data_IF_107271623887
#
_entry.id   IF_107271623887
#
_cell.length_a   1.000
_cell.length_b   1.000
_cell.length_c   1.000
_cell.angle_alpha   90.00
_cell.angle_beta   90.00
_cell.angle_gamma   90.00
#
_symmetry.space_group_name_H-M   'P 1'
#
loop_
_entity.id
_entity.type
_entity.pdbx_description
1 polymer ?
#
# COMPACT_ATOMS: atom_id res chain seq x y z
N UNK A 1 -4.63 -19.91 -22.69
CA UNK A 1 -5.84 -19.90 -22.00
C UNK A 1 -6.24 -21.07 -20.86
N UNK A 2 -6.53 -20.60 -20.25
CA UNK A 2 -6.43 -21.32 -18.32
C UNK A 2 -7.86 -21.48 -18.38
N UNK A 3 -8.79 -20.64 -18.01
CA UNK A 3 -10.50 -20.76 -17.46
C UNK A 3 -11.61 -19.93 -18.52
N UNK A 4 -11.16 -18.76 -19.68
CA UNK A 4 -11.90 -18.42 -20.81
C UNK A 4 -12.68 -19.44 -21.05
N UNK A 5 -12.40 -20.63 -21.38
CA UNK A 5 -13.62 -21.43 -21.95
C UNK A 5 -14.57 -21.72 -20.70
N UNK A 6 -14.43 -21.59 -19.60
CA UNK A 6 -15.39 -22.12 -18.64
C UNK A 6 -16.89 -21.09 -19.17
N UNK A 7 -16.45 -20.21 -19.23
CA UNK A 7 -17.92 -19.03 -19.94
C UNK A 7 -16.71 -18.46 -21.06
N UNK A 8 -17.27 -18.97 -22.13
CA UNK A 8 -16.81 -17.94 -23.63
C UNK A 8 -17.36 -16.54 -24.06
N UNK A 9 -16.66 -15.15 -23.45
CA UNK A 9 -16.83 -14.25 -23.54
C UNK A 9 -17.07 -13.19 -22.31
N UNK A 10 -17.15 -13.85 -21.12
CA UNK A 10 -16.88 -13.84 -19.98
C UNK A 10 -15.41 -12.53 -19.47
N UNK A 11 -16.20 -11.21 -19.47
CA UNK A 11 -14.71 -10.26 -19.45
C UNK A 11 -13.80 -10.94 -18.17
N UNK A 12 -14.21 -11.01 -17.25
CA UNK A 12 -13.48 -11.14 -16.09
C UNK A 12 -12.63 -12.99 -16.11
N UNK A 13 -12.54 -13.44 -16.64
CA UNK A 13 -11.87 -14.90 -17.04
C UNK A 13 -11.00 -14.37 -18.23
N UNK A 14 -11.42 -14.01 -19.24
CA UNK A 14 -10.56 -13.56 -20.20
C UNK A 14 -9.50 -12.56 -19.88
N UNK A 15 -9.45 -11.65 -18.81
CA UNK A 15 -8.87 -11.33 -18.12
C UNK A 15 -7.52 -11.65 -16.73
N UNK A 16 -8.34 -12.59 -16.69
CA UNK A 16 -7.27 -14.29 -15.63
C UNK A 16 -6.38 -14.31 -16.66
N UNK A 17 -6.98 -14.99 -18.19
CA UNK A 17 -6.39 -15.17 -18.84
C UNK A 17 -5.05 -14.54 -19.56
N UNK A 18 -4.98 -13.34 -19.86
CA UNK A 18 -4.50 -12.09 -20.62
C UNK A 18 -3.23 -12.21 -19.48
N UNK A 19 -3.50 -12.00 -18.21
CA UNK A 19 -2.93 -11.13 -16.68
C UNK A 19 -1.54 -12.97 -16.87
N UNK A 20 -1.98 -14.01 -16.74
CA UNK A 20 -1.06 -15.12 -16.90
C UNK A 20 -0.25 -15.11 -18.35
N UNK A 21 -0.45 -14.43 -18.94
CA UNK A 21 0.62 -14.28 -20.19
C UNK A 21 1.53 -13.31 -19.74
N UNK A 22 1.78 -12.67 -18.57
CA UNK A 22 3.07 -12.42 -18.22
C UNK A 22 4.01 -12.77 -17.45
N UNK A 23 5.26 -12.55 -17.21
CA UNK A 23 6.10 -13.18 -15.99
C UNK A 23 5.68 -12.60 -14.68
N UNK A 24 5.15 -11.43 -14.70
CA UNK A 24 5.20 -10.37 -13.14
C UNK A 24 3.29 -10.70 -12.77
N UNK A 25 2.67 -11.23 -13.50
CA UNK A 25 1.11 -12.06 -13.24
C UNK A 25 0.56 -11.57 -11.80
N UNK A 26 1.70 -12.15 -10.60
CA UNK A 26 1.22 -11.72 -9.52
C UNK A 26 1.02 -10.16 -8.94
N UNK A 27 1.27 -9.31 -9.70
CA UNK A 27 1.30 -7.85 -9.50
C UNK A 27 2.88 -7.30 -8.90
N UNK A 28 2.75 -5.70 -8.63
CA UNK A 28 3.95 -5.54 -7.99
C UNK A 28 5.12 -6.03 -6.87
N UNK A 29 6.32 -5.92 -7.02
CA UNK A 29 6.93 -6.50 -5.96
C UNK A 29 6.71 -5.82 -4.68
N UNK A 30 6.00 -6.65 -3.81
CA UNK A 30 5.66 -6.10 -2.48
C UNK A 30 6.63 -7.01 -1.42
N UNK A 31 6.87 -7.54 -0.27
CA UNK A 31 6.71 -7.98 0.69
C UNK A 31 6.49 -9.44 0.06
N UNK A 32 7.09 -10.26 -0.11
CA UNK A 32 6.62 -11.73 -0.21
C UNK A 32 7.40 -12.88 0.76
N UNK A 33 7.78 -12.29 1.54
CA UNK A 33 8.42 -13.22 2.51
C UNK A 33 8.55 -13.08 4.07
N UNK A 34 8.39 -11.92 4.74
CA UNK A 34 8.71 -11.48 6.08
C UNK A 34 6.86 -11.38 6.50
N UNK A 35 6.79 -12.47 7.17
CA UNK A 35 5.10 -12.68 8.37
C UNK A 35 5.68 -11.62 9.56
N UNK A 36 5.36 -10.60 9.33
CA UNK A 36 5.43 -9.86 10.43
C UNK A 36 4.14 -8.88 11.05
N UNK A 37 3.73 -8.51 12.73
CA UNK A 37 2.79 -7.96 12.46
C UNK A 37 3.39 -6.36 13.40
N UNK A 38 2.58 -5.52 13.57
CA UNK A 38 2.29 -4.21 14.52
C UNK A 38 3.58 -4.38 15.92
N UNK A 39 3.54 -5.67 16.45
CA UNK A 39 4.21 -5.45 17.73
C UNK A 39 5.15 -6.00 17.30
N UNK A 40 5.49 -7.15 16.52
CA UNK A 40 7.24 -7.62 16.17
C UNK A 40 7.62 -6.10 15.63
N UNK A 41 7.07 -5.19 14.50
CA UNK A 41 7.77 -3.88 14.22
C UNK A 41 7.79 -3.21 15.40
N UNK A 42 7.59 -2.70 16.47
CA UNK A 42 7.39 -2.04 17.65
C UNK A 42 8.69 -2.79 18.23
N UNK A 43 8.54 -3.80 18.51
CA UNK A 43 9.65 -4.62 19.63
C UNK A 43 10.90 -4.44 18.80
N UNK A 44 11.45 -4.73 17.27
CA UNK A 44 12.59 -4.39 16.97
C UNK A 44 12.52 -2.77 17.09
N UNK A 45 12.07 -2.07 16.69
CA UNK A 45 12.66 -0.87 16.05
C UNK A 45 12.81 -0.09 17.56
N UNK A 46 12.35 -0.47 18.78
CA UNK A 46 12.29 0.01 20.11
C UNK A 46 13.70 -0.56 20.48
N UNK A 47 13.98 -1.70 20.71
CA UNK A 47 15.18 -2.12 20.59
C UNK A 47 16.35 -1.58 19.70
N UNK A 48 15.89 -1.42 18.24
CA UNK A 48 16.80 -0.51 17.65
C UNK A 48 16.82 1.34 18.00
N UNK A 49 16.49 1.72 19.16
CA UNK A 49 16.09 3.36 19.53
C UNK A 49 17.14 2.92 20.69
N UNK A 50 17.60 1.21 21.60
CA UNK A 50 18.45 1.59 22.51
C UNK A 50 19.51 1.33 21.95
N UNK A 51 19.80 0.47 20.99
CA UNK A 51 21.07 0.52 20.00
C UNK A 51 21.78 1.80 19.33
N UNK A 52 20.53 2.36 18.23
CA UNK A 52 20.65 3.57 17.76
C UNK A 52 20.12 4.83 17.93
N UNK A 53 20.15 5.52 19.36
CA UNK A 53 19.48 6.60 19.78
C UNK A 53 19.16 7.65 19.08
N UNK A 54 17.89 8.07 19.08
CA UNK A 54 17.59 9.78 18.57
C UNK A 54 18.35 9.30 17.12
N UNK A 55 18.02 8.63 15.93
CA UNK A 55 18.34 8.52 14.88
C UNK A 55 19.92 8.40 14.37
N UNK A 56 20.69 7.90 15.82
CA UNK A 56 22.23 8.04 15.50
C UNK A 56 22.23 6.87 14.24
N UNK A 57 23.43 7.08 13.83
CA UNK A 57 23.65 5.77 12.43
C UNK A 57 24.23 4.26 13.91
N UNK A 58 24.25 3.35 13.31
CA UNK A 58 24.13 1.87 13.73
C UNK A 58 25.14 1.35 12.37
N UNK A 59 26.09 0.71 12.38
CA UNK A 59 27.33 0.19 11.52
C UNK A 59 26.44 -1.60 11.42
N UNK A 60 25.88 -1.72 10.32
CA UNK A 60 25.35 -3.01 10.32
C UNK A 60 26.50 -4.15 9.50
N UNK A 61 26.41 -5.32 9.50
CA UNK A 61 27.38 -6.25 8.68
C UNK A 61 27.26 -6.04 7.52
N UNK A 62 28.01 -6.18 6.11
CA UNK A 62 28.19 -5.77 4.99
C UNK A 62 28.14 -7.22 4.40
N UNK A 63 28.48 -8.03 5.34
CA UNK A 63 28.58 -9.91 4.64
C UNK A 63 28.05 -10.78 5.16
N UNK A 64 27.53 -11.94 4.19
CA UNK A 64 26.81 -13.01 5.44
C UNK A 64 27.61 -13.29 6.36
N UNK A 65 27.09 -13.77 7.37
CA UNK A 65 27.69 -15.12 8.06
C UNK A 65 28.72 -16.59 7.83
N UNK A 66 27.94 -16.77 7.01
CA UNK A 66 28.83 -17.98 6.33
C UNK A 66 30.13 -17.55 5.48
N UNK A 67 30.23 -16.32 4.68
CA UNK A 67 31.42 -15.49 4.67
C UNK A 67 32.34 -15.27 5.47
N UNK A 68 31.98 -14.58 6.56
CA UNK A 68 32.59 -13.55 7.30
C UNK A 68 32.07 -14.40 8.93
N UNK A 69 32.62 -15.46 9.42
CA UNK A 69 31.80 -15.40 10.64
C UNK A 69 31.69 -14.66 11.75
N UNK A 70 32.59 -13.52 12.13
CA UNK A 70 33.29 -12.75 12.91
C UNK A 70 32.98 -11.39 12.69
N UNK A 71 32.33 -10.69 13.72
CA UNK A 71 32.22 -9.29 13.95
C UNK A 71 32.92 -8.55 13.43
N UNK A 72 33.34 -7.28 12.72
CA UNK A 72 33.89 -5.93 13.29
C UNK A 72 33.64 -5.56 14.49
N UNK A 73 34.72 -4.76 15.62
CA UNK A 73 34.41 -4.07 16.73
C UNK A 73 33.31 -3.18 16.23
N UNK A 74 33.13 -2.29 15.03
CA UNK A 74 32.03 -1.02 14.65
C UNK A 74 30.66 -2.38 14.46
N UNK A 75 30.84 -3.91 14.18
CA UNK A 75 28.82 -4.60 14.31
C UNK A 75 28.81 -4.97 15.05
N UNK A 76 29.86 -4.83 16.66
CA UNK A 76 29.30 -5.23 17.68
C UNK A 76 27.78 -5.05 18.37
N UNK A 77 27.52 -3.71 18.03
CA UNK A 77 26.76 -2.71 18.38
C UNK A 77 25.27 -3.55 17.69
N UNK A 78 25.37 -3.90 16.53
CA UNK A 78 24.57 -4.43 15.81
C UNK A 78 24.15 -6.35 15.88
N UNK A 79 25.05 -6.61 16.41
CA UNK A 79 24.98 -8.08 16.46
C UNK A 79 24.50 -8.29 18.02
N UNK A 80 24.53 -7.59 19.06
CA UNK A 80 23.74 -7.26 20.33
C UNK A 80 22.35 -7.05 20.22
N UNK A 81 21.95 -5.80 19.12
CA UNK A 81 20.82 -5.50 18.63
C UNK A 81 20.00 -6.94 18.20
N UNK A 82 20.49 -7.21 17.42
CA UNK A 82 20.11 -9.04 16.63
C UNK A 82 20.00 -9.87 17.70
N UNK A 83 20.78 -10.15 18.68
CA UNK A 83 20.21 -10.94 19.50
C UNK A 83 19.37 -10.55 20.47
N UNK A 84 19.25 -9.27 21.02
CA UNK A 84 18.23 -8.90 21.61
C UNK A 84 16.92 -9.29 21.07
N UNK A 85 16.59 -8.65 19.44
CA UNK A 85 15.54 -8.65 18.48
C UNK A 85 15.22 -10.51 18.90
N UNK A 86 16.65 -11.20 18.33
CA UNK A 86 16.57 -12.88 18.88
C UNK A 86 15.13 -13.45 20.01
N UNK A 87 15.87 -13.00 21.44
CA UNK A 87 15.44 -13.31 22.97
C UNK A 87 14.10 -12.57 22.23
N UNK A 88 13.90 -11.41 21.82
CA UNK A 88 12.56 -10.27 22.66
C UNK A 88 11.64 -11.42 20.85
N UNK A 89 11.53 -11.34 20.14
CA UNK A 89 10.57 -11.65 18.95
C UNK A 89 10.55 -12.77 18.31
N UNK A 90 11.47 -13.87 19.00
CA UNK A 90 11.87 -15.02 18.44
C UNK A 90 12.41 -15.86 17.14
N UNK A 91 12.61 -14.51 16.69
CA UNK A 91 13.47 -14.71 15.13
C UNK A 91 14.49 -13.30 14.66
N UNK A 92 15.20 -13.32 13.99
CA UNK A 92 16.23 -12.33 13.87
C UNK A 92 17.70 -12.70 13.85
N UNK A 93 18.23 -13.20 12.80
CA UNK A 93 19.50 -13.24 12.83
C UNK A 93 20.02 -12.26 11.96
N UNK A 94 21.63 -11.83 12.20
CA UNK A 94 22.06 -10.74 11.61
C UNK A 94 21.73 -10.60 9.63
N UNK A 95 21.64 -11.38 9.27
CA UNK A 95 21.48 -11.95 7.98
C UNK A 95 19.79 -11.61 7.30
N UNK A 96 19.26 -12.46 7.99
CA UNK A 96 17.48 -12.05 8.17
C UNK A 96 17.36 -10.64 8.43
N UNK A 97 17.58 -9.67 9.55
CA UNK A 97 17.57 -8.67 9.58
C UNK A 97 18.29 -7.62 8.59
N UNK A 98 19.23 -7.65 8.32
CA UNK A 98 19.51 -7.19 7.03
C UNK A 98 19.12 -6.99 5.84
N UNK A 99 19.22 -8.29 5.24
CA UNK A 99 18.44 -8.70 4.08
C UNK A 99 17.05 -8.73 3.91
N UNK A 100 15.90 -9.26 4.43
CA UNK A 100 14.85 -9.11 4.90
C UNK A 100 14.02 -7.85 5.32
N UNK A 101 14.29 -7.96 6.68
CA UNK A 101 13.18 -7.05 7.45
C UNK A 101 14.05 -5.27 7.66
N UNK A 102 14.88 -5.18 7.48
CA UNK A 102 15.54 -3.99 7.24
C UNK A 102 15.10 -3.42 5.72
N UNK A 103 14.88 -4.23 4.75
CA UNK A 103 15.06 -3.80 3.48
C UNK A 103 13.05 -3.72 3.72
N UNK A 104 11.96 -4.08 4.45
CA UNK A 104 10.56 -4.05 4.05
C UNK A 104 10.65 -2.61 4.75
N UNK A 105 11.64 -2.45 5.89
CA UNK A 105 11.39 -1.37 7.51
C UNK A 105 11.66 0.23 6.48
N UNK A 106 12.87 -0.15 5.63
CA UNK A 106 13.31 1.17 4.84
C UNK A 106 12.13 1.20 3.94
N UNK A 107 11.28 0.27 3.41
CA UNK A 107 10.25 0.58 2.28
C UNK A 107 8.87 0.96 2.75
N UNK A 108 8.80 0.86 4.11
CA UNK A 108 7.75 1.15 5.14
C UNK A 108 8.41 3.28 5.90
N UNK A 109 8.90 3.19 4.85
CA UNK A 109 9.51 4.59 5.94
C UNK A 109 9.68 4.71 7.15
N UNK A 110 9.74 3.38 8.20
CA UNK A 110 10.65 3.25 9.27
C UNK A 110 11.37 3.50 10.09
N UNK A 111 13.04 3.33 8.88
CA UNK A 111 13.97 3.63 9.13
C UNK A 111 14.88 3.89 8.30
N UNK A 112 16.11 4.29 8.02
CA UNK A 112 17.20 4.64 6.86
C UNK A 112 17.96 3.83 6.78
N UNK A 113 18.41 3.51 5.85
CA UNK A 113 19.51 3.05 5.14
C UNK A 113 20.90 3.69 4.90
N UNK A 114 21.74 3.78 4.69
CA UNK A 114 22.80 4.54 4.07
C UNK A 114 23.73 3.66 3.84
N UNK A 115 24.80 4.48 3.02
CA UNK A 115 26.06 3.98 2.52
C UNK A 115 27.47 3.83 3.17
N UNK A 116 28.05 3.74 2.15
CA UNK A 116 29.84 3.10 3.24
C UNK A 116 30.21 4.82 3.78
N UNK A 117 29.34 6.07 3.25
CA UNK A 117 29.91 7.58 3.45
C UNK A 117 29.01 8.09 4.69
N UNK A 118 27.75 7.38 5.17
CA UNK A 118 26.70 7.67 5.30
C UNK A 118 25.87 9.38 4.38
N UNK A 119 26.07 8.74 3.72
CA UNK A 119 25.20 9.19 2.92
C UNK A 119 23.36 8.43 2.59
N UNK A 120 22.24 8.82 3.05
CA UNK A 120 21.16 8.30 2.55
C UNK A 120 20.64 7.74 1.12
N UNK A 121 20.25 6.55 1.06
CA UNK A 121 20.07 5.66 0.26
C UNK A 121 17.91 5.64 0.11
N UNK A 122 17.61 5.70 -1.62
CA UNK A 122 16.42 5.50 -1.33
C UNK A 122 15.93 3.56 -1.07
N UNK A 123 14.99 3.85 -1.13
CA UNK A 123 14.03 2.53 -0.64
C UNK A 123 14.14 1.63 -1.08
N UNK A 124 14.27 1.71 -2.73
CA UNK A 124 14.68 0.78 -3.44
C UNK A 124 15.74 0.94 -4.25
N UNK A 125 16.71 1.32 -4.05
CA UNK A 125 18.28 1.78 -4.45
C UNK A 125 19.21 0.54 -4.28
N UNK A 126 19.51 -0.21 -5.48
CA UNK A 126 20.21 -1.10 -5.25
C UNK A 126 21.82 -0.46 -4.73
N UNK A 127 22.55 -1.17 -3.93
CA UNK A 127 24.03 -1.20 -3.34
C UNK A 127 24.02 -1.74 -1.95
N UNK A 128 25.44 -1.22 -1.58
CA UNK A 128 25.77 -1.66 -0.22
C UNK A 128 25.27 -0.80 0.31
N UNK A 129 25.19 -1.50 1.77
CA UNK A 129 23.94 -1.02 3.14
C UNK A 129 24.96 -1.40 4.21
N UNK A 130 25.69 0.17 4.73
CA UNK A 130 26.67 -0.39 5.84
C UNK A 130 25.95 0.61 6.85
N UNK A 131 25.37 1.54 7.37
CA UNK A 131 24.45 1.89 8.28
C UNK A 131 23.21 2.05 8.81
N UNK A 132 22.35 1.63 9.68
CA UNK A 132 20.86 2.32 9.65
C UNK A 132 20.41 3.30 10.91
N UNK A 133 19.37 3.65 10.62
CA UNK A 133 19.07 4.88 11.67
C UNK A 133 17.79 4.35 11.89
N UNK A 134 16.91 5.20 12.88
CA UNK A 134 15.22 5.52 13.10
C UNK A 134 15.41 6.37 11.85
N UNK A 135 14.22 6.65 11.04
CA UNK A 135 13.69 7.91 10.67
C UNK A 135 12.49 8.07 11.66
N UNK A 136 11.79 9.68 11.21
CA UNK A 136 11.14 10.38 12.04
C UNK A 136 9.96 9.90 12.47
N UNK A 137 9.59 8.86 11.37
CA UNK A 137 8.17 7.80 11.12
C UNK A 137 8.47 6.87 12.14
N UNK A 138 9.69 6.23 12.04
CA UNK A 138 9.57 5.25 13.21
C UNK A 138 10.05 5.64 14.24
N UNK A 139 10.75 6.94 14.70
CA UNK A 139 10.88 7.41 16.09
C UNK A 139 8.72 7.55 16.75
N UNK A 140 8.15 8.30 15.76
CA UNK A 140 6.84 8.59 16.07
C UNK A 140 6.16 7.17 16.38
N UNK A 141 6.53 6.13 15.76
CA UNK A 141 5.88 4.85 15.56
C UNK A 141 6.28 4.12 17.14
N UNK A 142 7.64 4.26 17.66
CA UNK A 142 7.80 3.39 18.89
C UNK A 142 6.95 4.58 19.97
N UNK A 143 7.19 5.67 20.34
CA UNK A 143 7.06 6.77 21.07
C UNK A 143 5.17 6.86 20.99
N UNK A 144 4.38 6.35 20.04
CA UNK A 144 3.14 6.65 19.81
C UNK A 144 2.07 5.66 20.65
N UNK A 145 1.06 5.92 21.24
CA UNK A 145 0.12 4.68 21.85
C UNK A 145 -0.35 3.71 20.63
N UNK A 146 -0.73 2.86 21.35
CA UNK A 146 -1.74 1.75 20.68
C UNK A 146 -2.42 2.36 19.14
N UNK A 147 -2.81 2.82 19.55
CA UNK A 147 -3.95 3.49 18.43
C UNK A 147 -3.69 4.50 16.95
N UNK A 148 -2.66 5.12 17.72
CA UNK A 148 -1.60 6.13 17.13
C UNK A 148 -0.91 5.47 16.16
N UNK A 149 0.04 3.94 17.02
CA UNK A 149 0.79 3.10 16.44
C UNK A 149 -0.09 2.72 15.39
N UNK A 150 -1.23 2.20 15.49
CA UNK A 150 -2.21 1.17 14.32
C UNK A 150 -2.01 1.94 13.45
N UNK A 151 -2.38 3.37 13.38
CA UNK A 151 -2.65 4.27 12.26
C UNK A 151 -1.55 4.48 11.45
N UNK A 152 -0.20 4.95 12.38
CA UNK A 152 1.33 4.90 11.46
C UNK A 152 1.93 3.43 10.95
N UNK A 153 1.27 2.41 11.85
CA UNK A 153 1.57 0.98 11.05
C UNK A 153 0.52 0.90 9.66
N UNK A 154 -0.32 1.06 9.13
CA UNK A 154 -1.18 1.38 8.14
C UNK A 154 -0.66 2.20 7.37
N UNK A 155 -0.15 3.31 7.52
CA UNK A 155 0.74 4.22 6.46
C UNK A 155 2.14 3.39 5.46
N UNK A 156 2.65 3.10 7.15
CA UNK A 156 4.19 2.19 6.97
C UNK A 156 3.37 1.11 5.80
N UNK A 157 2.58 0.39 5.97
CA UNK A 157 2.07 -1.10 5.01
C UNK A 157 1.84 -0.43 3.59
N UNK A 158 0.84 0.44 3.63
CA UNK A 158 0.17 1.56 2.32
C UNK A 158 1.35 1.20 1.33
N UNK A 159 2.43 2.04 2.12
CA UNK A 159 4.42 2.08 1.29
C UNK A 159 4.57 0.96 0.90
N UNK A 160 4.43 0.07 1.69
CA UNK A 160 4.97 -1.01 1.61
C UNK A 160 4.25 -2.12 0.10
N UNK A 161 2.93 -2.47 0.76
CA UNK A 161 2.17 -2.69 -0.43
C UNK A 161 2.09 -2.13 -1.65
N UNK A 162 2.44 -0.79 -1.99
CA UNK A 162 2.23 -0.08 -3.11
C UNK A 162 0.62 0.65 -3.11
N UNK A 163 0.05 1.10 -2.19
CA UNK A 163 -0.49 1.75 -2.75
C UNK A 163 -2.34 1.16 -2.13
N UNK A 164 -2.22 -0.67 -1.82
CA UNK A 164 -3.24 -1.21 -1.92
C UNK A 164 -4.10 -1.42 -0.80
N UNK A 165 -3.96 -0.54 0.35
CA UNK A 165 -4.61 -0.09 2.06
C UNK A 165 -5.43 1.06 1.21
N UNK A 166 -4.98 2.28 0.52
CA UNK A 166 -5.57 3.73 -0.06
C UNK A 166 -6.82 3.13 -1.53
N UNK A 167 -6.44 2.38 -1.88
CA UNK A 167 -7.02 1.45 -2.82
C UNK A 167 -8.50 0.85 -2.84
N UNK A 168 -7.92 -0.26 -2.02
CA UNK A 168 -9.35 -0.83 -1.23
C UNK A 168 -9.92 0.29 -0.31
N UNK A 169 -9.34 0.93 0.24
CA UNK A 169 -10.48 2.09 1.35
C UNK A 169 -11.36 2.75 0.37
N UNK A 170 -10.80 3.53 -1.09
CA UNK A 170 -11.36 3.86 -1.88
C UNK A 170 -12.18 3.48 -2.35
N UNK A 171 -12.10 1.97 -3.14
CA UNK A 171 -13.43 0.77 -3.73
C UNK A 171 -14.68 0.72 -2.39
N UNK A 172 -14.17 0.19 -1.43
CA UNK A 172 -15.09 -0.01 -0.18
C UNK A 172 -15.97 0.62 0.18
N UNK A 173 -15.45 2.59 0.33
CA UNK A 173 -15.99 3.82 0.32
C UNK A 173 -16.94 4.47 -0.19
N UNK A 174 -16.97 3.71 -2.28
CA UNK A 174 -17.26 4.26 -3.30
C UNK A 174 -19.13 3.79 -3.56
N UNK A 175 -19.93 4.47 -3.08
CA UNK A 175 -21.37 4.54 -2.87
C UNK A 175 -21.84 4.25 -4.34
N UNK A 176 -21.41 4.21 -4.99
CA UNK A 176 -21.86 4.12 -6.34
C UNK A 176 -21.87 2.92 -7.17
N UNK A 177 -20.68 2.30 -6.44
CA UNK A 177 -19.86 1.05 -7.03
C UNK A 177 -20.54 -0.22 -6.17
N UNK A 178 -21.53 0.37 -5.12
CA UNK A 178 -22.29 -0.62 -3.71
C UNK A 178 -21.37 -1.49 -3.25
N UNK A 179 -20.23 -1.54 -3.35
CA UNK A 179 -19.08 -2.52 -2.88
C UNK A 179 -19.21 -3.02 -1.54
N UNK A 180 -19.92 -3.69 -0.66
CA UNK A 180 -20.08 -4.07 0.62
C UNK A 180 -18.97 -5.00 1.20
N UNK A 181 -17.74 -5.65 0.39
CA UNK A 181 -17.42 -6.91 0.49
C UNK A 181 -16.16 -6.93 -0.52
N UNK A 182 -14.81 -6.83 -0.23
CA UNK A 182 -13.67 -7.48 -1.45
C UNK A 182 -13.14 -8.99 -0.87
N UNK A 183 -13.57 -9.87 -1.99
CA UNK A 183 -13.13 -11.16 -1.46
C UNK A 183 -11.77 -11.24 -2.40
N UNK A 184 -10.78 -12.37 -1.34
CA UNK A 184 -8.89 -12.76 -1.93
C UNK A 184 -9.20 -12.93 -3.06
N UNK A 185 -10.24 -13.24 -4.18
CA UNK A 185 -9.85 -13.11 -5.31
C UNK A 185 -10.34 -12.86 -6.09
N UNK A 186 -11.46 -11.60 -5.76
CA UNK A 186 -11.53 -10.49 -6.74
C UNK A 186 -10.03 -9.26 -6.13
N UNK A 187 -9.60 -9.25 -5.28
CA UNK A 187 -8.20 -8.93 -4.79
C UNK A 187 -7.45 -9.41 -5.70
N UNK A 188 -6.87 -10.50 -5.54
CA UNK A 188 -5.88 -11.45 -6.21
C UNK A 188 -6.35 -11.52 -7.86
N UNK A 189 -7.51 -11.76 -8.52
CA UNK A 189 -7.47 -11.08 -10.07
C UNK A 189 -7.72 -9.79 -10.56
N UNK A 190 -7.91 -8.79 -9.80
CA UNK A 190 -8.45 -7.70 -10.10
C UNK A 190 -7.72 -6.50 -9.75
N UNK A 191 -7.96 -6.13 -8.25
CA UNK A 191 -7.91 -5.26 -7.68
C UNK A 191 -6.12 -5.09 -7.65
N UNK A 192 -4.97 -6.31 -7.09
CA UNK A 192 -3.83 -5.81 -7.41
C UNK A 192 -3.06 -6.03 -8.87
N UNK A 193 -4.57 -5.53 -9.98
CA UNK A 193 -3.97 -4.72 -10.99
C UNK A 193 -3.77 -3.49 -11.31
N UNK A 194 -5.12 -3.25 -10.54
CA UNK A 194 -5.36 -1.82 -10.01
C UNK A 194 -3.72 -0.66 -10.15
N UNK A 195 -3.38 0.15 -11.18
CA UNK A 195 -2.51 1.01 -11.13
C UNK A 195 -1.03 0.29 -11.21
N UNK A 196 -1.13 -0.85 -11.02
CA UNK A 196 0.43 -1.76 -11.12
C UNK A 196 1.26 -1.34 -11.98
N UNK A 197 2.96 -1.37 -11.83
CA UNK A 197 3.59 -1.52 -13.16
C UNK A 197 4.13 -2.24 -13.74
N UNK A 198 2.89 -3.39 -13.77
CA UNK A 198 2.77 -4.27 -14.94
C UNK A 198 2.18 -3.87 -16.34
N UNK A 199 2.49 -5.11 -17.36
CA UNK A 199 2.11 -4.50 -18.62
C UNK A 199 0.17 -4.61 -18.66
N UNK A 200 -0.50 -5.14 -17.55
CA UNK A 200 -1.78 -5.28 -17.39
C UNK A 200 -2.62 -4.78 -16.83
N UNK A 201 -2.15 -3.58 -15.87
CA UNK A 201 -2.57 -2.53 -15.04
C UNK A 201 -3.91 -2.01 -15.88
N UNK A 202 -4.94 -2.25 -14.87
CA UNK A 202 -5.99 -1.48 -15.34
C UNK A 202 -6.72 -0.05 -14.14
N UNK A 203 -7.41 0.50 -14.55
CA UNK A 203 -8.04 1.35 -13.82
C UNK A 203 -9.37 1.02 -12.69
N UNK A 204 -9.72 2.16 -12.25
CA UNK A 204 -11.04 1.34 -10.98
C UNK A 204 -12.14 0.76 -11.44
N UNK A 205 -12.35 1.70 -12.99
CA UNK A 205 -13.63 1.18 -13.52
C UNK A 205 -13.50 -0.07 -14.55
N UNK A 206 -12.62 -0.06 -14.53
CA UNK A 206 -12.21 -1.56 -15.33
C UNK A 206 -12.13 -3.06 -14.35
N UNK A 207 -11.61 -2.31 -13.05
CA UNK A 207 -11.78 -3.65 -11.98
C UNK A 207 -13.19 -4.13 -11.78
N UNK A 208 -14.00 -2.77 -11.92
CA UNK A 208 -15.52 -3.03 -11.47
C UNK A 208 -16.27 -3.55 -12.66
N UNK A 209 -15.55 -3.36 -14.04
CA UNK A 209 -16.58 -4.49 -14.51
C UNK A 209 -16.29 -5.53 -14.93
N UNK A 210 -15.02 -5.87 -14.65
CA UNK A 210 -14.14 -7.44 -14.19
C UNK A 210 -15.58 -8.03 -12.90
N UNK A 211 -14.71 -6.97 -11.66
CA UNK A 211 -15.68 -7.73 -10.56
C UNK A 211 -17.55 -7.98 -10.93
N UNK A 212 -17.62 -7.30 -11.84
CA UNK A 212 -19.29 -7.02 -11.76
C UNK A 212 -19.60 -8.51 -13.29
N UNK A 213 -17.94 -8.44 -13.93
CA UNK A 213 -18.37 -9.89 -15.25
C UNK A 213 -18.32 -11.08 -14.15
N UNK A 214 -17.88 -11.36 -13.29
CA UNK A 214 -16.91 -12.34 -12.42
C UNK A 214 -18.60 -12.65 -11.89
N UNK A 215 -19.22 -11.30 -11.11
CA UNK A 215 -20.85 -12.63 -10.49
C UNK A 215 -21.59 -12.46 -11.29
N UNK A 216 -21.23 -12.21 -12.39
CA UNK A 216 -23.03 -13.10 -13.42
C UNK A 216 -22.38 -14.63 -13.91
N UNK A 217 -21.12 -15.07 -13.58
CA UNK A 217 -20.87 -16.17 -13.50
C UNK A 217 -21.82 -16.86 -12.26
N UNK A 218 -22.34 -18.12 -12.61
CA UNK A 218 -22.54 -19.21 -11.61
C UNK A 218 -21.59 -19.84 -9.86
N UNK A 219 -21.79 -19.73 -8.75
CA UNK A 219 -21.25 -20.02 -7.74
C UNK A 219 -20.35 -21.52 -7.96
N UNK A 220 -21.20 -22.29 -9.17
CA UNK A 220 -20.06 -23.55 -9.71
C UNK A 220 -19.21 -23.11 -10.54
N UNK A 221 -19.29 -21.95 -11.35
CA UNK A 221 -18.41 -21.54 -12.29
C UNK A 221 -17.28 -20.90 -11.76
N UNK A 222 -17.63 -19.90 -10.68
CA UNK A 222 -16.74 -19.03 -10.17
C UNK A 222 -15.80 -19.98 -9.49
N UNK A 223 -16.30 -21.48 -8.70
CA UNK A 223 -15.34 -22.29 -7.71
C UNK A 223 -14.90 -23.12 -9.13
N UNK A 224 -14.88 -23.29 -10.10
CA UNK A 224 -14.26 -23.76 -11.30
C UNK A 224 -13.34 -23.42 -11.99
N UNK A 225 -14.02 -21.82 -12.00
CA UNK A 225 -11.87 -21.33 -12.36
C UNK A 225 -11.50 -21.72 -11.54
N UNK A 226 -11.55 -21.54 -9.74
CA UNK A 226 -10.01 -21.32 -9.13
C UNK A 226 -9.65 -22.56 -9.23
N UNK A 227 -10.80 -23.41 -9.20
CA UNK A 227 -9.86 -25.34 -9.17
C UNK A 227 -9.05 -25.43 -10.05
N UNK A 228 -9.81 -25.13 -11.14
CA UNK A 228 -8.91 -24.95 -12.85
C UNK A 228 -7.50 -24.40 -12.73
N UNK A 229 -7.29 -22.83 -11.63
CA UNK A 229 -6.25 -22.40 -12.05
C UNK A 229 -5.10 -23.51 -10.96
N UNK A 230 -5.74 -23.84 -9.83
CA UNK A 230 -4.94 -24.66 -8.79
C UNK A 230 -4.16 -25.71 -9.50
N UNK A 231 -5.10 -26.40 -10.29
CA UNK A 231 -4.30 -27.74 -11.00
C UNK A 231 -3.81 -27.20 -12.02
N UNK A 232 -4.03 -26.00 -12.91
CA UNK A 232 -3.13 -25.86 -14.07
C UNK A 232 -1.84 -24.95 -13.49
N UNK A 233 -1.59 -23.76 -12.87
CA UNK A 233 -0.80 -23.23 -12.22
C UNK A 233 0.13 -23.81 -10.94
N UNK A 234 0.74 -25.09 -11.49
CA UNK A 234 1.97 -26.15 -11.11
C UNK A 234 2.79 -25.54 -11.44
N UNK A 235 4.02 -25.34 -10.67
CA UNK A 235 5.29 -24.55 -11.55
C UNK A 235 6.48 -25.86 -12.57
N UNK A 236 6.01 -26.94 -11.94
CA UNK A 236 6.52 -28.43 -12.67
C UNK A 236 5.84 -28.77 -14.18
N UNK A 237 4.70 -27.93 -14.59
CA UNK A 237 3.96 -27.98 -15.38
C UNK A 237 4.70 -26.62 -16.40
N UNK A 238 5.66 -25.95 -16.35
CA UNK A 238 5.96 -24.91 -17.07
C UNK A 238 7.32 -25.18 -17.45
N UNK A 239 8.00 -24.93 -19.11
CA UNK A 239 9.63 -24.83 -18.98
C UNK A 239 10.15 -23.48 -18.88
N UNK A 240 11.54 -23.46 -18.27
CA UNK A 240 12.00 -22.25 -17.89
C UNK A 240 12.29 -21.79 -16.75
N UNK A 241 13.31 -20.86 -16.71
CA UNK A 241 13.15 -20.26 -15.03
C UNK A 241 12.35 -20.44 -14.37
N UNK A 242 12.30 -19.77 -13.28
CA UNK A 242 11.43 -19.09 -11.76
C UNK A 242 10.56 -18.30 -12.17
N UNK A 243 10.87 -17.21 -13.03
CA UNK A 243 10.05 -16.38 -13.90
C UNK A 243 9.10 -16.47 -14.82
N UNK A 244 9.35 -17.82 -15.26
CA UNK A 244 8.38 -18.09 -16.73
C UNK A 244 7.06 -19.19 -15.91
N UNK A 245 7.81 -19.25 -14.47
CA UNK A 245 6.88 -20.46 -14.09
C UNK A 245 5.43 -20.33 -13.38
N UNK A 246 4.18 -20.71 -13.58
CA UNK A 246 2.98 -20.01 -12.63
C UNK A 246 2.96 -21.47 -11.40
N UNK A 247 2.11 -20.32 -10.72
CA UNK A 247 2.60 -20.64 -9.94
C UNK A 247 1.45 -20.14 -8.57
N UNK A 248 -0.11 -20.74 -8.51
CA UNK A 248 -1.04 -20.57 -8.01
C UNK A 248 -0.84 -20.18 -6.14
N UNK A 249 0.44 -21.59 -5.85
CA UNK A 249 0.25 -21.49 -4.26
C UNK A 249 1.25 -19.87 -3.87
N UNK A 250 2.20 -19.67 -4.95
CA UNK A 250 2.77 -18.13 -4.32
C UNK A 250 2.02 -17.16 -4.65
N UNK A 251 1.19 -17.06 -5.56
CA UNK A 251 -0.31 -16.24 -5.58
C UNK A 251 -0.75 -16.08 -4.82
N UNK A 252 -1.51 -16.77 -4.45
CA UNK A 252 -2.57 -17.30 -3.25
C UNK A 252 -1.76 -16.67 -1.59
N UNK A 253 -0.30 -17.36 -1.43
CA UNK A 253 0.39 -16.53 -0.36
C UNK A 253 0.86 -15.40 -0.11
N UNK A 254 0.71 -14.45 -1.09
CA UNK A 254 1.58 -13.09 -1.52
C UNK A 254 -0.21 -12.44 -0.84
N UNK A 255 -1.33 -12.59 -1.41
CA UNK A 255 -2.38 -12.44 -0.82
C UNK A 255 -3.34 -12.60 0.26
N UNK A 256 -3.06 -13.88 0.73
CA UNK A 256 -3.16 -14.56 2.47
C UNK A 256 -2.38 -13.11 3.12
N UNK A 257 -0.99 -13.02 2.74
CA UNK A 257 -0.14 -11.97 3.52
C UNK A 257 -0.51 -10.44 3.57
N UNK A 258 -1.23 -9.75 2.31
CA UNK A 258 -1.72 -8.89 2.38
C UNK A 258 -3.04 -8.90 2.88
N UNK A 259 -3.96 -9.72 2.96
CA UNK A 259 -5.20 -9.85 4.18
C UNK A 259 -4.92 -9.56 5.56
N UNK A 260 -3.47 -10.62 5.79
CA UNK A 260 -3.44 -10.53 7.26
C UNK A 260 -2.42 -9.35 7.72
N UNK A 261 -2.49 -8.48 6.72
CA UNK A 261 -1.57 -7.07 6.80
C UNK A 261 -3.18 -5.78 7.41
N UNK A 262 -3.76 -6.40 6.07
CA UNK A 262 -5.30 -5.66 6.24
C UNK A 262 -5.92 -5.72 7.40
N UNK A 263 -5.50 -6.98 8.30
CA UNK A 263 -6.40 -7.31 9.46
C UNK A 263 -5.59 -6.34 10.59
N UNK A 264 -4.49 -5.86 10.73
CA UNK A 264 -4.11 -5.12 11.56
C UNK A 264 -4.29 -4.04 11.52
N UNK A 265 -4.91 -3.42 10.25
CA UNK A 265 -5.50 -1.66 9.89
C UNK A 265 -6.62 -1.40 10.65
N UNK A 266 -6.56 -0.42 11.09
CA UNK A 266 -8.07 0.15 12.04
C UNK A 266 -8.99 0.48 10.88
N UNK A 267 -8.71 0.68 9.44
CA UNK A 267 -9.29 0.43 8.77
C UNK A 267 -10.74 -0.33 8.11
N UNK A 268 -9.86 -1.47 8.12
CA UNK A 268 -10.54 -3.00 7.94
C UNK A 268 -10.94 -4.14 8.92
N UNK A 269 -12.08 -4.73 8.41
CA UNK A 269 -12.53 -5.84 9.39
C UNK A 269 -11.93 -7.32 7.90
N UNK A 270 -11.20 -8.08 8.77
CA UNK A 270 -11.41 -9.25 7.62
C UNK A 270 -12.31 -10.63 8.31
N UNK A 271 -12.78 -11.29 7.66
CA UNK A 271 -13.95 -11.96 8.03
C UNK A 271 -13.84 -13.40 7.04
N UNK A 272 -14.75 -14.36 7.30
CA UNK A 272 -15.24 -15.70 6.64
C UNK A 272 -14.13 -16.72 6.88
N UNK A 273 -14.20 -17.59 6.06
CA UNK A 273 -13.71 -18.72 6.40
C UNK A 273 -12.66 -18.26 6.14
N UNK A 274 -11.17 -18.86 6.24
CA UNK A 274 -10.09 -18.16 5.84
C UNK A 274 -9.64 -17.16 5.37
N UNK A 275 -10.55 -15.97 6.43
CA UNK A 275 -10.42 -14.77 5.79
C UNK A 275 -10.34 -14.31 4.52
N UNK A 276 -11.53 -14.51 4.32
CA UNK A 276 -11.57 -14.68 2.64
C UNK A 276 -12.03 -13.04 2.31
N UNK A 277 -12.89 -12.20 3.23
CA UNK A 277 -13.60 -11.56 3.13
C UNK A 277 -12.50 -10.42 3.38
N UNK A 278 -12.54 -9.01 3.30
CA UNK A 278 -12.15 -7.62 3.02
C UNK A 278 -13.29 -6.64 3.37
N UNK A 279 -13.56 -5.96 4.21
CA UNK A 279 -14.74 -4.73 5.09
C UNK A 279 -14.37 -3.67 5.06
N UNK A 280 -14.99 -2.71 5.47
CA UNK A 280 -14.80 -1.65 5.98
C UNK A 280 -14.89 -1.96 7.88
N UNK A 281 -13.88 -1.18 8.55
CA UNK A 281 -14.16 -1.51 9.92
C UNK A 281 -15.43 -1.43 10.49
N UNK A 282 -15.90 -1.22 11.20
CA UNK A 282 -17.16 -0.89 12.13
C UNK A 282 -16.74 -0.16 13.42
N UNK A 283 -15.45 -0.20 14.05
CA UNK A 283 -15.07 0.08 15.24
C UNK A 283 -15.01 1.31 15.62
N UNK A 284 -15.40 1.92 16.58
CA UNK A 284 -15.83 3.45 16.95
C UNK A 284 -14.03 3.57 18.24
N UNK A 285 -13.71 4.03 17.93
CA UNK A 285 -12.69 4.73 18.50
C UNK A 285 -12.48 5.79 18.90
N UNK A 286 -11.66 5.94 20.77
CA UNK A 286 -11.88 7.04 21.03
C UNK A 286 -10.39 7.85 20.92
N UNK A 287 -10.92 9.48 20.55
CA UNK A 287 -9.99 10.12 20.38
C UNK A 287 -9.44 10.45 21.68
N UNK A 288 -7.85 11.06 21.59
CA UNK A 288 -7.35 11.77 23.02
C UNK A 288 -8.48 12.94 23.46
N UNK A 289 -8.91 13.51 22.54
CA UNK A 289 -9.89 14.65 23.28
C UNK A 289 -11.30 14.15 23.47
N UNK A 290 -11.54 13.03 23.87
CA UNK A 290 -12.88 12.10 24.03
C UNK A 290 -14.00 11.85 23.32
N UNK A 291 -13.73 12.69 21.72
CA UNK A 291 -14.41 12.56 20.77
C UNK A 291 -14.51 10.77 20.20
N UNK A 292 -15.59 10.04 19.94
CA UNK A 292 -15.59 9.22 19.31
C UNK A 292 -15.79 9.63 17.88
N UNK A 293 -14.51 9.14 17.05
CA UNK A 293 -14.06 8.24 16.09
C UNK A 293 -14.98 7.24 15.14
N UNK A 294 -16.48 7.46 14.76
CA UNK A 294 -16.01 6.38 13.99
C UNK A 294 -15.56 5.90 12.93
N UNK A 295 -14.01 5.45 12.20
CA UNK A 295 -13.73 5.60 10.90
C UNK A 295 -15.24 5.60 10.04
N UNK A 296 -15.15 6.46 9.50
CA UNK A 296 -16.88 6.53 9.21
C UNK A 296 -16.58 5.08 8.08
N UNK A 297 -17.75 4.45 8.08
CA UNK A 297 -18.07 3.33 7.04
C UNK A 297 -18.17 3.99 5.32
N UNK A 298 -18.22 5.34 5.32
CA UNK A 298 -18.25 5.87 4.36
C UNK A 298 -17.96 7.19 4.26
N UNK A 299 -17.05 7.95 2.98
CA UNK A 299 -16.50 9.01 2.95
C UNK A 299 -18.03 10.03 1.89
N UNK A 300 -18.93 9.78 2.36
CA UNK A 300 -20.27 10.33 1.11
C UNK A 300 -20.56 11.56 1.51
N UNK A 301 -20.33 12.32 2.63
CA UNK A 301 -20.41 13.28 3.07
C UNK A 301 -19.07 14.15 1.77
N UNK A 302 -17.70 14.08 2.18
CA UNK A 302 -16.10 14.49 1.88
C UNK A 302 -16.73 14.28 -0.15
N UNK A 303 -17.04 13.35 -0.98
CA UNK A 303 -17.10 13.21 -2.21
C UNK A 303 -18.25 14.08 -2.87
N UNK A 304 -19.29 13.82 -2.35
CA UNK A 304 -20.68 14.54 -2.39
C UNK A 304 -20.47 15.99 -2.54
N UNK A 305 -19.91 16.83 -1.32
CA UNK A 305 -19.45 18.13 -1.45
C UNK A 305 -18.56 18.43 -2.30
N UNK A 306 -17.64 17.55 -3.03
CA UNK A 306 -16.83 17.71 -3.83
C UNK A 306 -17.23 18.42 -5.01
N UNK A 307 -18.23 17.42 -5.61
CA UNK A 307 -18.80 17.70 -6.39
C UNK A 307 -20.28 18.72 -6.50
N UNK A 308 -20.42 19.08 -5.52
CA UNK A 308 -21.80 20.17 -5.15
C UNK A 308 -20.96 21.50 -5.46
N UNK A 309 -19.72 21.63 -4.17
CA UNK A 309 -18.79 22.64 -4.29
C UNK A 309 -18.00 23.03 -5.09
N UNK A 310 -18.02 22.13 -6.86
CA UNK A 310 -17.11 22.33 -7.67
C UNK A 310 -18.20 21.99 -9.06
N UNK A 311 -19.57 21.91 -8.65
CA UNK A 311 -20.63 22.58 -9.91
C UNK A 311 -20.12 21.20 -11.00
N UNK A 312 -19.67 20.20 -10.67
CA UNK A 312 -19.24 18.96 -11.19
C UNK A 312 -20.40 17.80 -11.33
N UNK A 313 -20.23 17.65 -12.99
CA UNK A 313 -20.99 16.29 -13.20
C UNK A 313 -20.20 15.06 -13.15
N UNK A 314 -20.42 13.69 -12.94
CA UNK A 314 -19.80 12.80 -12.80
C UNK A 314 -19.39 11.99 -14.51
N UNK A 315 -17.86 12.14 -14.65
CA UNK A 315 -17.23 11.61 -16.22
C UNK A 315 -17.04 10.56 -16.30
N UNK A 316 -17.26 9.13 -17.47
CA UNK A 316 -16.51 8.12 -17.24
C UNK A 316 -15.22 8.54 -17.09
N UNK A 317 -14.54 7.28 -16.53
CA UNK A 317 -12.54 7.68 -16.91
C UNK A 317 -12.27 8.87 -16.15
N UNK A 318 -12.95 9.42 -14.82
CA UNK A 318 -12.24 10.04 -14.33
C UNK A 318 -12.78 9.88 -12.60
N UNK A 319 -11.74 9.89 -11.89
CA UNK A 319 -12.07 9.23 -10.55
C UNK A 319 -11.57 10.78 -9.30
N UNK A 320 -11.70 10.61 -8.43
CA UNK A 320 -12.22 10.94 -7.14
C UNK A 320 -10.56 10.83 -6.17
N UNK A 321 -9.59 11.66 -6.05
CA UNK A 321 -8.06 11.36 -5.66
C UNK A 321 -8.18 12.22 -4.17
N UNK A 322 -7.54 11.69 -3.41
CA UNK A 322 -6.99 12.38 -2.29
C UNK A 322 -5.54 12.66 -2.39
N UNK A 323 -5.62 14.21 -2.46
CA UNK A 323 -4.46 14.94 -2.83
C UNK A 323 -3.03 14.01 -1.99
N UNK A 324 -3.41 14.13 -0.20
CA UNK A 324 -2.85 13.48 0.96
C UNK A 324 -4.11 12.45 1.29
N UNK A 325 -3.10 10.78 1.16
CA UNK A 325 -4.20 10.03 0.56
C UNK A 325 -4.77 9.59 2.58
N UNK A 326 -5.67 9.28 2.85
CA UNK A 326 -6.41 8.64 3.76
C UNK A 326 -5.57 8.01 4.98
N UNK A 327 -4.80 6.63 4.31
CA UNK A 327 -4.20 5.81 4.41
C UNK A 327 -2.75 6.46 5.35
N UNK A 328 -2.36 7.21 5.18
CA UNK A 328 -1.40 8.42 5.63
C UNK A 328 -1.65 8.91 7.04
N UNK A 329 -2.91 8.72 7.49
CA UNK A 329 -3.01 9.76 9.19
C UNK A 329 -2.41 8.62 9.94
N UNK A 330 -2.13 9.58 11.30
CA UNK A 330 -0.93 9.19 11.95
C UNK A 330 -2.31 9.20 13.04
N UNK A 331 -3.35 9.13 13.02
CA UNK A 331 -4.23 9.24 14.23
C UNK A 331 -5.49 9.21 13.53
N UNK A 332 -7.14 9.18 14.14
CA UNK A 332 -8.00 9.19 13.82
C UNK A 332 -8.58 11.15 13.66
N UNK A 333 -7.99 11.72 14.38
CA UNK A 333 -8.13 13.31 14.37
C UNK A 333 -7.42 13.67 12.98
N UNK A 334 -6.73 13.17 12.25
CA UNK A 334 -5.74 13.62 11.23
C UNK A 334 -6.39 12.61 10.34
N UNK A 335 -7.26 11.45 10.18
CA UNK A 335 -8.32 11.01 8.86
C UNK A 335 -9.19 11.85 8.73
N UNK A 336 -9.96 12.62 9.89
CA UNK A 336 -11.36 13.20 9.70
C UNK A 336 -10.42 14.64 8.75
N UNK A 337 -9.33 14.72 9.22
CA UNK A 337 -8.92 16.37 8.04
C UNK A 337 -8.40 15.57 6.91
N UNK A 338 -7.72 14.74 6.35
CA UNK A 338 -7.91 13.83 5.27
C UNK A 338 -9.45 14.26 4.56
N UNK A 339 -9.96 13.09 5.06
CA UNK A 339 -11.06 13.17 4.51
C UNK A 339 -12.41 14.43 4.36
N UNK A 340 -12.16 15.28 3.50
CA UNK A 340 -12.64 16.36 3.23
C UNK A 340 -12.31 16.79 2.10
N UNK A 341 -13.52 17.02 1.13
CA UNK A 341 -13.34 17.23 -0.28
C UNK A 341 -12.35 18.63 -0.72
N UNK A 342 -11.28 19.51 0.25
CA UNK A 342 -10.48 20.23 -0.18
C UNK A 342 -9.22 19.89 -0.37
N UNK A 343 -9.29 18.44 0.41
CA UNK A 343 -8.24 17.52 -0.02
C UNK A 343 -8.24 16.46 -1.49
N UNK A 344 -9.33 17.00 -1.87
CA UNK A 344 -9.62 15.71 -3.18
C UNK A 344 -9.31 16.58 -4.67
N UNK A 345 -9.08 15.78 -5.41
CA UNK A 345 -9.33 16.32 -6.88
C UNK A 345 -9.87 15.00 -7.50
N UNK A 346 -10.15 15.75 -8.75
CA UNK A 346 -11.65 15.10 -9.87
C UNK A 346 -10.34 14.77 -11.54
N UNK A 347 -9.75 13.80 -11.28
CA UNK A 347 -8.92 13.33 -12.45
C UNK A 347 -9.22 12.45 -13.24
N UNK A 348 -8.41 12.30 -14.35
CA UNK A 348 -8.43 11.03 -14.90
C UNK A 348 -7.63 9.90 -14.50
N UNK A 349 -8.17 8.80 -15.04
CA UNK A 349 -7.53 7.31 -14.58
C UNK A 349 -6.28 7.31 -15.06
N UNK A 350 -5.64 7.86 -15.97
CA UNK A 350 -4.60 8.08 -16.62
C UNK A 350 -3.66 8.65 -15.18
N UNK A 351 -4.08 9.87 -14.73
CA UNK A 351 -3.39 10.95 -14.45
C UNK A 351 -3.14 10.31 -12.85
N UNK A 352 -4.22 9.61 -11.84
CA UNK A 352 -4.54 8.97 -11.04
C UNK A 352 -3.65 7.80 -10.97
N UNK A 353 -3.21 6.80 -12.40
CA UNK A 353 -1.79 5.68 -12.55
C UNK A 353 -0.85 6.23 -12.40
N UNK A 354 -0.46 7.52 -12.79
CA UNK A 354 0.69 7.92 -12.60
C UNK A 354 1.45 8.25 -11.05
N UNK A 355 0.54 9.02 -9.95
CA UNK A 355 0.35 9.22 -8.87
C UNK A 355 0.66 8.34 -7.88
N UNK A 356 -0.29 6.95 -8.19
CA UNK A 356 -0.42 5.64 -7.47
C UNK A 356 1.06 5.01 -7.66
N UNK A 357 1.55 5.02 -9.25
CA UNK A 357 2.64 4.36 -9.16
C UNK A 357 4.12 4.87 -8.80
N UNK A 358 4.03 6.45 -8.40
CA UNK A 358 4.67 6.71 -7.21
C UNK A 358 4.29 7.02 -6.14
N UNK A 359 3.57 5.91 -6.36
CA UNK A 359 3.31 5.41 -4.19
C UNK A 359 2.42 6.62 -3.46
N UNK A 360 1.37 7.11 -4.46
CA UNK A 360 1.00 8.26 -3.44
C UNK A 360 1.64 9.10 -2.93
N UNK A 361 2.89 9.46 -3.26
CA UNK A 361 3.79 10.62 -2.78
C UNK A 361 3.65 11.96 -3.01
N UNK A 362 3.08 12.01 -4.62
CA UNK A 362 2.49 13.59 -4.75
C UNK A 362 1.71 14.27 -4.11
N UNK A 363 2.03 14.76 -2.96
CA UNK A 363 1.05 15.30 -1.96
C UNK A 363 0.79 16.42 -2.02
N UNK A 364 2.15 17.31 -2.90
CA UNK A 364 2.58 18.59 -2.64
C UNK A 364 1.81 19.38 -3.72
N UNK A 365 0.59 20.28 -3.49
CA UNK A 365 -0.63 20.59 -4.93
C UNK A 365 -0.10 22.22 -4.77
N UNK A 366 0.49 22.67 -6.69
CA UNK A 366 1.27 23.64 -6.60
C UNK A 366 -0.03 24.06 -7.78
N UNK A 367 -0.23 25.17 -7.75
CA UNK A 367 -0.98 26.44 -8.76
C UNK A 367 -0.06 26.74 -9.62
N UNK A 368 0.10 26.05 -11.42
CA UNK A 368 0.60 27.04 -12.38
C UNK A 368 -0.03 27.47 -13.31
N UNK A 369 -0.49 28.62 -13.06
CA UNK A 369 -1.82 29.12 -14.21
C UNK A 369 -2.86 28.45 -13.95
N UNK A 370 -3.13 27.85 -14.77
CA UNK A 370 -4.65 27.03 -14.78
C UNK A 370 -3.87 25.14 -14.59
N UNK A 371 -2.83 25.03 -14.34
CA UNK A 371 -2.10 23.84 -13.86
C UNK A 371 -2.43 23.41 -12.27
N UNK A 372 -2.43 22.61 -12.31
CA UNK A 372 -2.63 22.16 -11.20
C UNK A 372 -1.29 20.73 -11.13
N UNK A 373 -0.15 21.43 -10.29
CA UNK A 373 1.04 20.66 -10.46
C UNK A 373 1.13 19.51 -8.93
N UNK A 374 1.19 18.36 -9.11
CA UNK A 374 1.26 17.40 -7.54
C UNK A 374 2.43 16.69 -7.82
N UNK A 375 3.38 16.93 -6.77
CA UNK A 375 4.83 16.86 -6.68
C UNK A 375 4.95 16.03 -5.02
N UNK A 376 5.77 15.25 -5.43
CA UNK A 376 6.51 14.54 -4.30
C UNK A 376 8.15 14.99 -3.89
N UNK A 377 8.46 14.70 -2.59
CA UNK A 377 9.88 15.10 -1.99
C UNK A 377 11.09 14.35 -3.20
N UNK A 378 10.79 14.13 -4.30
CA UNK A 378 11.81 13.47 -5.44
C UNK A 378 11.80 13.72 -6.58
N UNK A 379 11.53 15.09 -6.70
CA UNK A 379 11.05 15.83 -8.27
C UNK A 379 10.20 15.10 -9.05
N UNK A 380 9.42 13.79 -8.73
CA UNK A 380 8.54 13.25 -9.22
C UNK A 380 6.83 14.64 -9.52
N UNK A 381 6.28 14.89 -10.66
CA UNK A 381 5.55 15.59 -11.12
C UNK A 381 4.65 14.82 -11.81
N UNK A 382 2.66 15.35 -11.19
CA UNK A 382 1.82 15.07 -12.30
C UNK A 382 1.56 16.17 -12.65
N UNK A 383 1.38 16.72 -13.79
CA UNK A 383 0.82 18.11 -14.20
C UNK A 383 -0.91 17.56 -14.60
N UNK A 384 -1.73 18.40 -14.38
CA UNK A 384 -2.96 18.13 -14.54
C UNK A 384 -3.66 19.75 -15.16
N UNK A 385 -4.18 19.53 -16.31
CA UNK A 385 -4.28 21.01 -17.29
C UNK A 385 -5.93 20.42 -17.03
N UNK A 386 -6.85 22.33 -16.82
CA UNK A 386 -8.20 21.77 -16.17
C UNK A 386 -8.76 21.76 -17.91
N UNK A 387 -9.82 20.53 -18.23
CA UNK A 387 -10.82 20.50 -18.93
C UNK A 387 -9.68 19.41 -20.19
N UNK A 388 -8.89 18.97 -19.82
CA UNK A 388 -7.72 17.94 -20.21
C UNK A 388 -8.01 16.70 -19.61
N UNK A 389 -7.31 16.71 -17.92
CA UNK A 389 -7.28 15.63 -16.93
C UNK A 389 -7.48 15.70 -15.59
N UNK A 390 -8.41 17.26 -15.91
CA UNK A 390 -9.01 17.48 -14.45
C UNK A 390 -9.89 18.50 -14.43
N UNK A 391 -10.62 18.07 -13.61
CA UNK A 391 -12.00 18.94 -13.48
C UNK A 391 -12.28 19.59 -12.26
N UNK A 392 -12.63 21.02 -11.91
CA UNK A 392 -12.60 21.24 -10.97
C UNK A 392 -12.95 22.52 -10.72
N UNK A 393 -13.73 23.46 -9.78
CA UNK A 393 -13.88 25.04 -10.36
C UNK A 393 -13.10 26.14 -9.80
N UNK A 394 -12.38 26.66 -10.31
CA UNK A 394 -10.85 27.87 -10.41
C UNK A 394 -11.31 28.54 -9.48
N UNK A 395 -12.91 29.36 -8.89
CA UNK A 395 -12.68 29.86 -7.36
C UNK A 395 -12.86 28.62 -6.29
N UNK A 396 -12.47 27.25 -6.26
CA UNK A 396 -12.41 26.57 -5.42
C UNK A 396 -10.57 26.35 -5.39
N UNK A 397 -10.11 26.63 -6.14
CA UNK A 397 -8.79 26.73 -6.15
C UNK A 397 -7.95 27.03 -4.88
N UNK A 398 -7.75 28.42 -4.76
CA UNK A 398 -7.41 28.86 -3.41
C UNK A 398 -7.44 28.32 -2.38
N UNK A 399 -8.22 27.70 -1.70
CA UNK A 399 -8.73 27.11 -0.61
C UNK A 399 -8.48 25.78 -0.54
N UNK A 400 -8.15 24.86 -1.79
CA UNK A 400 -7.50 23.81 -1.57
C UNK A 400 -6.36 23.67 -2.10
N UNK A 401 -5.68 24.67 -1.91
CA UNK A 401 -3.94 24.81 -1.81
C UNK A 401 -3.80 25.34 -0.27
N UNK A 402 -4.38 25.72 -0.13
CA UNK A 402 -4.23 26.50 1.48
C UNK A 402 -4.53 25.54 2.53
N UNK A 403 -5.29 24.35 1.98
CA UNK A 403 -5.69 23.47 3.05
C UNK A 403 -4.71 22.61 2.54
N UNK A 404 -4.06 21.98 1.90
CA UNK A 404 -3.24 21.03 1.33
C UNK A 404 -1.81 20.93 2.13
N UNK A 405 -1.32 22.65 1.89
CA UNK A 405 -0.47 22.96 2.87
C UNK A 405 -0.42 23.25 4.02
N UNK A 406 -1.58 23.09 4.89
CA UNK A 406 -2.17 23.07 6.19
C UNK A 406 -2.59 21.43 6.68
N UNK A 407 -2.04 20.88 5.60
CA UNK A 407 -2.41 19.29 5.51
C UNK A 407 -0.96 18.83 6.23
N UNK A 408 0.16 19.01 4.91
CA UNK A 408 1.36 18.84 5.02
C UNK A 408 2.57 19.90 6.49
N UNK A 409 1.85 20.18 6.96
CA UNK A 409 2.22 21.25 8.16
C UNK A 409 1.94 20.29 9.20
N UNK A 410 0.93 19.57 9.16
CA UNK A 410 0.44 18.62 10.28
C UNK A 410 0.57 17.13 10.41
N UNK A 411 1.58 16.80 9.38
CA UNK A 411 1.89 15.42 9.20
C UNK A 411 3.29 15.08 9.45
#
# INVERSE_FOLDING_TARGET
MYVSNIQPGNKSLEFIDHRLNYNDYRGDESSQHNRYDMDEIFNILDILNKFSPNKSLMQMRDADISKRPINTPSEIPYAKFCEEVKKKVGKGSQDSIRKNLFVDFHRMDLIERYDSYGSKLGPFTRGAKKFVSLSDDGLKFINSDLLNRAFLFTKAMDKLLGGYIEISLGLLKDEDREISRITKDEFMFFISAIYSKTSYTIDIDKCMELIESLKLLSNMQQKLAVETLKQKLIPNLFKGDKTAKRDWHNWKNKIDQVYHLFSQSPYFNVSGTNNFNLQLSTHKVTTKKGEIVELPKRSVKAKHEYFKNHNITKRPGYELHHVVPLSWANSAEQYKLFDQWKNMVYIDGFSHAKITQNRNNNVNMIIDGDRIILEDNNDNKVELSEGKNILYNNSKLPIMTEYNKSLLTTT
#
